data_IF_297736981303
#
_entry.id   IF_297736981303
#
_cell.length_a   1.000
_cell.length_b   1.000
_cell.length_c   1.000
_cell.angle_alpha   90.00
_cell.angle_beta   90.00
_cell.angle_gamma   90.00
#
_symmetry.space_group_name_H-M   'P 1'
#
loop_
_entity.id
_entity.type
_entity.pdbx_description
1 polymer ?
#
# COMPACT_ATOMS: atom_id res chain seq x y z
N UNK A 1 -3.93 0.18 14.41
CA UNK A 1 -4.40 0.79 13.22
C UNK A 1 -3.62 1.41 12.27
N UNK A 2 -4.13 1.03 10.86
CA UNK A 2 -3.17 1.33 9.66
C UNK A 2 -3.74 2.65 9.16
N UNK A 3 -3.17 3.91 10.37
CA UNK A 3 -3.82 5.45 9.98
C UNK A 3 -3.32 6.12 8.63
N UNK A 4 -1.72 5.25 7.73
CA UNK A 4 -1.46 5.86 7.20
C UNK A 4 -0.95 5.56 5.81
N UNK A 5 -1.33 5.53 4.58
CA UNK A 5 -1.02 4.78 3.39
C UNK A 5 0.33 5.08 3.17
N UNK A 6 1.12 6.46 3.40
CA UNK A 6 2.78 6.72 3.45
C UNK A 6 3.59 5.76 4.25
N UNK A 7 3.77 5.88 5.21
CA UNK A 7 4.09 4.75 5.91
C UNK A 7 4.02 3.21 5.95
N UNK A 8 2.79 2.52 5.65
CA UNK A 8 2.44 1.31 4.75
C UNK A 8 3.14 1.11 3.49
N UNK A 9 3.49 2.12 2.56
CA UNK A 9 4.60 1.95 1.21
C UNK A 9 5.76 2.40 1.96
N UNK A 10 6.44 2.53 2.75
CA UNK A 10 7.53 2.65 3.59
C UNK A 10 8.03 1.49 3.80
N UNK A 11 7.52 0.73 4.42
CA UNK A 11 7.84 -0.61 5.35
C UNK A 11 8.71 -1.67 4.22
N UNK A 12 8.18 -1.95 2.92
CA UNK A 12 9.12 -2.58 2.01
C UNK A 12 8.76 -1.60 0.35
N UNK A 13 10.27 -2.27 -0.23
CA UNK A 13 10.20 -1.40 -1.52
C UNK A 13 9.09 -2.25 -2.42
N UNK A 14 8.91 -3.41 -2.61
CA UNK A 14 7.57 -3.73 -3.45
C UNK A 14 6.56 -3.14 -2.54
N UNK A 15 6.15 -2.32 -1.64
CA UNK A 15 4.60 -2.55 -1.21
C UNK A 15 4.04 -0.93 -2.34
N UNK A 16 2.99 -1.17 -2.97
CA UNK A 16 2.80 0.21 -3.68
C UNK A 16 1.32 0.62 -3.66
N UNK A 17 1.11 2.14 -3.63
CA UNK A 17 -0.24 2.27 -3.52
C UNK A 17 -0.96 2.14 -4.77
N UNK A 18 -2.21 1.44 -4.74
CA UNK A 18 -3.01 1.29 -5.99
C UNK A 18 -4.51 1.88 -5.59
N UNK A 19 -5.45 1.69 -7.24
CA UNK A 19 -6.78 2.58 -6.75
C UNK A 19 -7.46 1.34 -7.20
N UNK A 20 -8.49 0.57 -6.70
CA UNK A 20 -8.96 -0.68 -6.89
C UNK A 20 -10.61 -0.22 -6.27
N UNK A 21 -11.84 0.13 -7.44
CA UNK A 21 -13.23 -0.20 -6.96
C UNK A 21 -13.20 1.43 -6.12
N UNK A 22 -12.75 2.33 -6.30
CA UNK A 22 -12.68 3.17 -5.93
C UNK A 22 -12.33 4.01 -4.27
N UNK A 23 -11.17 2.64 -4.12
CA UNK A 23 -10.55 3.02 -2.60
C UNK A 23 -9.11 2.88 -3.12
N UNK A 24 -8.26 3.15 -2.11
CA UNK A 24 -6.70 3.30 -1.96
C UNK A 24 -6.81 2.34 -1.58
N UNK A 25 -5.61 1.17 -1.97
CA UNK A 25 -4.68 0.40 -0.96
C UNK A 25 -3.42 0.68 -1.39
N UNK A 26 -2.58 -0.27 -0.10
CA UNK A 26 -1.16 -0.66 -0.56
C UNK A 26 -1.47 -1.79 -0.57
N UNK A 27 -0.23 -2.43 -1.91
CA UNK A 27 -0.39 -3.72 -2.16
C UNK A 27 0.78 -4.29 -1.75
N UNK A 28 1.99 -5.34 -1.51
CA UNK A 28 3.18 -5.84 -1.79
C UNK A 28 2.96 -6.50 -3.37
N UNK A 29 3.96 -6.11 -3.68
CA UNK A 29 4.20 -6.73 -4.93
C UNK A 29 5.03 -8.12 -4.87
N UNK A 30 5.85 -8.60 -3.64
CA UNK A 30 6.34 -9.74 -3.03
C UNK A 30 5.66 -11.08 -3.79
N UNK A 31 6.31 -11.83 -4.46
CA UNK A 31 5.81 -13.07 -4.36
C UNK A 31 5.09 -14.07 -3.42
#
# INVERSE_FOLDING_TARGET
MLNSLRNAKQRHPDCQIVKRKGRLYVICKTK
#
